data_IF_915341522757
#
_entry.id   IF_915341522757
#
_cell.length_a   1.000
_cell.length_b   1.000
_cell.length_c   1.000
_cell.angle_alpha   90.00
_cell.angle_beta   90.00
_cell.angle_gamma   90.00
#
_symmetry.space_group_name_H-M   'P 1'
#
loop_
_entity.id
_entity.type
_entity.pdbx_description
1 polymer ?
#
# COMPACT_ATOMS: atom_id res chain seq x y z
N UNK A 1 47.21 -59.72 -72.62
CA UNK A 1 46.55 -59.75 -73.62
C UNK A 1 45.65 -60.72 -74.40
N UNK A 2 44.28 -60.60 -74.16
CA UNK A 2 43.02 -59.48 -73.91
C UNK A 2 41.81 -60.01 -73.76
N UNK A 3 40.93 -60.00 -72.49
CA UNK A 3 39.88 -60.50 -71.94
C UNK A 3 38.81 -59.86 -73.98
N UNK A 4 37.51 -60.35 -73.65
CA UNK A 4 35.78 -59.83 -74.13
C UNK A 4 35.05 -60.79 -73.61
N UNK A 5 34.47 -60.35 -72.34
CA UNK A 5 32.87 -59.38 -73.41
C UNK A 5 31.84 -60.78 -73.32
N UNK A 6 30.53 -60.77 -72.74
CA UNK A 6 29.73 -59.43 -72.42
C UNK A 6 28.49 -60.15 -71.37
N UNK A 7 27.83 -59.20 -71.17
CA UNK A 7 26.28 -58.80 -70.91
C UNK A 7 25.95 -59.44 -69.96
N UNK A 8 24.38 -59.36 -68.70
CA UNK A 8 23.36 -58.62 -69.59
C UNK A 8 22.79 -57.86 -68.02
N UNK A 9 22.19 -56.83 -67.76
CA UNK A 9 21.26 -55.78 -67.97
C UNK A 9 19.47 -56.34 -67.18
N UNK A 10 19.09 -56.18 -66.02
CA UNK A 10 18.61 -54.85 -66.16
C UNK A 10 17.22 -55.84 -65.65
N UNK A 11 15.81 -55.06 -64.67
CA UNK A 11 15.17 -55.09 -65.09
C UNK A 11 14.28 -54.06 -63.55
N UNK A 12 13.78 -52.91 -63.68
CA UNK A 12 13.08 -51.73 -62.19
C UNK A 12 11.17 -52.28 -62.77
N UNK A 13 10.89 -50.95 -61.72
CA UNK A 13 9.70 -50.90 -61.85
C UNK A 13 8.69 -51.77 -60.85
N UNK A 14 8.30 -51.72 -59.51
CA UNK A 14 6.81 -50.70 -59.43
C UNK A 14 6.69 -50.56 -57.80
N UNK A 15 6.01 -49.31 -57.94
CA UNK A 15 5.56 -48.69 -56.86
C UNK A 15 4.36 -48.93 -56.56
N UNK A 16 3.29 -48.92 -55.45
CA UNK A 16 1.97 -48.58 -55.66
C UNK A 16 2.17 -47.01 -54.72
N UNK A 17 1.74 -45.78 -55.02
CA UNK A 17 1.97 -44.28 -53.89
C UNK A 17 0.79 -44.40 -52.96
N UNK A 18 0.34 -44.78 -51.91
CA UNK A 18 -0.32 -44.50 -51.28
C UNK A 18 -0.75 -42.93 -51.07
N UNK A 19 -1.89 -42.47 -50.72
CA UNK A 19 -2.43 -41.29 -50.81
C UNK A 19 -2.51 -40.70 -49.36
N UNK A 20 -1.59 -40.00 -48.63
CA UNK A 20 -0.59 -39.13 -47.47
C UNK A 20 -2.12 -39.07 -46.47
N UNK A 21 -2.21 -39.73 -45.49
CA UNK A 21 -3.07 -39.63 -44.17
C UNK A 21 -2.15 -38.40 -43.75
N UNK A 22 -2.94 -37.61 -44.08
CA UNK A 22 -2.76 -35.93 -42.87
C UNK A 22 -2.72 -35.67 -41.95
N UNK A 23 -1.71 -36.60 -40.90
CA UNK A 23 -1.80 -36.08 -39.73
C UNK A 23 -1.27 -35.30 -39.18
N UNK A 24 -2.55 -34.48 -38.59
CA UNK A 24 -2.43 -33.03 -38.19
C UNK A 24 -1.67 -33.36 -36.60
N UNK A 25 -1.76 -34.36 -36.05
CA UNK A 25 -0.78 -34.47 -35.26
C UNK A 25 0.04 -34.30 -35.04
N UNK A 26 1.37 -34.54 -36.42
CA UNK A 26 2.81 -34.87 -36.17
C UNK A 26 3.37 -33.04 -36.28
N UNK A 27 2.48 -32.34 -37.37
CA UNK A 27 2.98 -30.99 -37.15
C UNK A 27 3.45 -30.48 -35.28
N UNK A 28 2.98 -30.36 -34.91
CA UNK A 28 3.26 -29.42 -33.18
C UNK A 28 4.28 -30.24 -32.97
N UNK A 29 4.86 -31.62 -33.50
CA UNK A 29 5.61 -32.19 -32.72
C UNK A 29 7.23 -32.09 -33.36
N UNK A 30 7.36 -31.77 -34.79
CA UNK A 30 8.25 -31.06 -35.10
C UNK A 30 8.48 -29.98 -35.12
N UNK A 31 7.43 -28.86 -35.28
CA UNK A 31 7.93 -27.57 -34.73
C UNK A 31 8.52 -27.60 -33.39
N UNK A 32 7.60 -27.97 -32.40
CA UNK A 32 8.54 -28.49 -31.21
C UNK A 32 10.22 -28.52 -31.07
N UNK A 33 10.15 -30.05 -31.81
CA UNK A 33 11.84 -30.03 -32.10
C UNK A 33 12.68 -29.50 -32.62
N UNK A 34 12.50 -28.58 -33.56
CA UNK A 34 12.88 -27.84 -34.73
C UNK A 34 13.52 -26.03 -34.01
N UNK A 35 12.35 -25.93 -33.02
CA UNK A 35 12.58 -24.56 -31.67
C UNK A 35 13.60 -25.06 -30.93
N UNK A 36 13.12 -26.29 -30.25
CA UNK A 36 13.87 -26.91 -29.51
C UNK A 36 15.63 -27.06 -30.15
N UNK A 37 16.12 -27.46 -30.97
CA UNK A 37 17.10 -27.80 -31.71
C UNK A 37 17.91 -26.36 -31.87
N UNK A 38 17.27 -25.35 -32.30
CA UNK A 38 17.71 -24.12 -32.67
C UNK A 38 17.74 -23.32 -31.17
N UNK A 39 16.83 -23.17 -29.97
CA UNK A 39 17.27 -23.14 -29.03
C UNK A 39 18.57 -23.66 -28.07
N UNK A 40 19.09 -24.80 -28.19
CA UNK A 40 20.25 -25.64 -27.75
C UNK A 40 21.49 -25.20 -28.22
N UNK A 41 21.25 -24.33 -29.91
CA UNK A 41 22.35 -24.49 -31.27
C UNK A 41 23.16 -22.92 -30.36
N UNK A 42 22.20 -21.69 -29.87
CA UNK A 42 22.02 -20.45 -29.45
C UNK A 42 22.98 -20.92 -27.70
N UNK A 43 22.02 -21.57 -26.85
CA UNK A 43 22.49 -21.85 -26.06
C UNK A 43 23.79 -22.47 -25.73
N UNK A 44 23.85 -23.40 -26.75
CA UNK A 44 25.51 -24.03 -26.63
C UNK A 44 26.87 -23.37 -26.24
N UNK A 45 26.98 -22.32 -26.66
CA UNK A 45 28.43 -21.33 -26.28
C UNK A 45 28.36 -20.76 -25.30
N UNK A 46 27.15 -20.14 -24.61
CA UNK A 46 26.64 -19.66 -23.42
C UNK A 46 27.17 -20.66 -22.14
N UNK A 47 26.26 -21.99 -22.69
CA UNK A 47 26.98 -23.20 -21.22
C UNK A 47 28.05 -23.70 -21.61
N UNK A 48 28.86 -23.73 -22.75
CA UNK A 48 30.42 -23.54 -22.96
C UNK A 48 30.94 -22.90 -22.21
N UNK A 49 30.75 -21.78 -22.30
CA UNK A 49 31.36 -20.59 -21.15
C UNK A 49 31.01 -20.84 -19.96
N UNK A 50 29.92 -21.03 -19.40
CA UNK A 50 29.65 -21.25 -18.18
C UNK A 50 30.57 -22.59 -17.06
N UNK A 51 30.47 -23.42 -18.01
CA UNK A 51 30.98 -24.72 -17.97
C UNK A 51 32.39 -25.21 -17.67
N UNK A 52 33.09 -24.17 -18.14
CA UNK A 52 34.94 -24.37 -18.46
C UNK A 52 35.60 -24.29 -16.82
N UNK A 53 36.20 -25.02 -16.65
CA UNK A 53 36.87 -25.56 -15.37
C UNK A 53 37.76 -24.27 -14.62
N UNK A 54 38.32 -23.60 -15.71
CA UNK A 54 39.26 -22.21 -15.17
C UNK A 54 38.17 -21.30 -14.91
N UNK A 55 36.99 -20.47 -15.56
CA UNK A 55 36.14 -19.71 -15.47
C UNK A 55 35.19 -19.80 -14.04
N UNK A 56 34.81 -21.37 -13.92
CA UNK A 56 33.97 -21.82 -13.16
C UNK A 56 34.48 -21.53 -11.59
N UNK A 57 35.60 -21.19 -11.00
CA UNK A 57 36.18 -20.35 -10.00
C UNK A 57 35.78 -19.09 -9.97
N UNK A 58 35.81 -18.58 -10.98
CA UNK A 58 35.68 -17.21 -11.13
C UNK A 58 33.74 -16.78 -10.71
N UNK A 59 33.54 -17.53 -11.64
CA UNK A 59 31.60 -17.46 -11.48
C UNK A 59 31.32 -17.99 -10.16
N UNK A 60 31.67 -19.24 -9.31
CA UNK A 60 31.59 -19.36 -7.93
C UNK A 60 31.72 -18.49 -6.98
N UNK A 61 32.94 -17.58 -7.23
CA UNK A 61 33.06 -16.11 -6.50
C UNK A 61 32.33 -15.27 -6.82
N UNK A 62 31.72 -14.96 -8.29
CA UNK A 62 30.66 -13.75 -8.49
C UNK A 62 29.42 -14.40 -8.05
N UNK A 63 29.22 -15.28 -8.51
CA UNK A 63 27.70 -15.99 -7.50
C UNK A 63 27.99 -15.48 -6.09
N UNK A 64 28.95 -15.89 -5.42
CA UNK A 64 28.80 -15.91 -4.21
C UNK A 64 29.10 -14.14 -3.37
N UNK A 65 29.68 -13.79 -4.38
CA UNK A 65 29.76 -11.88 -4.37
C UNK A 65 28.68 -11.33 -4.69
N UNK A 66 27.35 -11.70 -5.30
CA UNK A 66 26.24 -11.89 -5.98
C UNK A 66 25.46 -12.12 -4.35
N UNK A 67 25.81 -13.04 -3.89
CA UNK A 67 24.11 -13.31 -3.01
C UNK A 67 25.09 -12.94 -1.70
N UNK A 68 26.49 -12.32 -1.04
CA UNK A 68 26.60 -11.36 -0.44
C UNK A 68 26.05 -9.81 -0.30
N UNK A 69 26.09 -9.58 -1.53
CA UNK A 69 25.34 -8.19 -1.63
C UNK A 69 24.15 -7.68 -1.54
N UNK A 70 23.53 -9.31 -1.93
CA UNK A 70 21.95 -9.64 -2.04
C UNK A 70 21.68 -9.60 -0.13
N UNK A 71 22.50 -10.40 0.37
CA UNK A 71 22.47 -10.37 2.14
C UNK A 71 22.55 -9.28 2.78
N UNK A 72 23.91 -8.57 2.48
CA UNK A 72 23.83 -7.03 2.47
C UNK A 72 23.13 -6.27 2.33
N UNK A 73 22.02 -5.89 1.39
CA UNK A 73 21.14 -5.40 1.47
C UNK A 73 19.81 -5.70 2.30
N UNK A 74 19.73 -6.77 2.29
CA UNK A 74 18.41 -7.31 2.45
C UNK A 74 18.23 -7.59 3.72
N UNK A 75 19.68 -7.19 4.61
CA UNK A 75 19.86 -7.14 6.30
C UNK A 75 20.04 -5.26 6.27
N UNK A 76 20.10 -4.92 5.45
CA UNK A 76 20.08 -3.15 5.50
C UNK A 76 18.31 -2.58 5.30
N UNK A 77 18.21 -3.65 4.53
CA UNK A 77 16.81 -3.10 4.49
C UNK A 77 15.73 -3.48 5.68
N UNK A 78 15.89 -4.82 6.33
CA UNK A 78 14.89 -5.29 7.76
C UNK A 78 15.47 -4.29 8.88
N UNK A 79 16.63 -4.02 8.64
CA UNK A 79 17.62 -3.02 9.84
C UNK A 79 17.14 -1.90 9.63
N UNK A 80 16.53 -0.99 8.15
CA UNK A 80 15.45 0.15 8.02
C UNK A 80 14.30 0.32 8.73
N UNK A 81 13.53 -0.80 8.48
CA UNK A 81 12.30 -1.08 9.13
C UNK A 81 12.21 -1.45 10.56
N UNK A 82 13.25 -1.86 10.83
CA UNK A 82 13.01 -2.44 12.11
C UNK A 82 13.22 -0.78 12.91
N UNK A 83 14.18 -0.34 12.61
CA UNK A 83 14.78 1.30 13.54
C UNK A 83 13.61 2.02 12.83
N UNK A 84 13.19 2.27 11.92
CA UNK A 84 12.24 3.20 11.58
C UNK A 84 10.78 2.73 12.64
N UNK A 85 10.22 1.59 12.43
CA UNK A 85 9.20 1.33 13.67
C UNK A 85 9.62 1.34 15.00
N UNK A 86 10.93 0.94 15.05
CA UNK A 86 10.98 0.68 16.75
C UNK A 86 11.30 2.50 17.60
N UNK A 87 12.28 3.14 17.22
CA UNK A 87 13.04 4.70 17.28
C UNK A 87 11.87 5.74 16.66
N UNK A 88 10.89 5.71 15.62
CA UNK A 88 9.67 6.58 15.53
C UNK A 88 8.60 6.40 16.24
N UNK A 89 8.52 6.75 17.40
CA UNK A 89 7.06 6.76 18.33
C UNK A 89 6.04 7.21 17.25
N UNK A 90 4.57 6.59 17.14
CA UNK A 90 3.44 7.39 16.43
C UNK A 90 3.07 8.85 18.30
N UNK A 91 3.48 9.45 17.22
CA UNK A 91 2.84 11.16 17.54
C UNK A 91 1.77 11.46 17.85
N UNK A 92 1.04 10.53 16.86
CA UNK A 92 -0.42 11.19 16.43
C UNK A 92 -1.57 10.10 16.92
N UNK A 93 -2.00 10.64 17.92
CA UNK A 93 -3.58 9.41 18.45
C UNK A 93 -4.90 10.30 18.14
N UNK A 94 -5.42 9.49 17.72
CA UNK A 94 -7.04 9.34 17.07
C UNK A 94 -7.86 8.72 17.52
N UNK A 95 -8.48 9.19 18.42
CA UNK A 95 -9.50 8.39 18.77
C UNK A 95 -11.40 8.88 18.27
N UNK A 96 -11.92 8.26 18.13
CA UNK A 96 -13.52 8.26 17.53
C UNK A 96 -14.09 8.70 18.49
N UNK A 97 -14.85 9.81 18.03
CA UNK A 97 -15.67 10.39 19.06
C UNK A 97 -17.33 10.47 19.07
N UNK A 98 -18.01 9.75 20.04
CA UNK A 98 -19.17 9.20 19.75
C UNK A 98 -20.01 10.38 20.26
N UNK A 99 -20.92 10.70 19.53
CA UNK A 99 -22.25 12.08 20.06
C UNK A 99 -22.97 11.07 20.06
N UNK A 100 -23.07 11.66 21.52
CA UNK A 100 -24.76 11.22 22.36
C UNK A 100 -26.20 12.37 21.78
N UNK A 101 -26.83 12.16 21.32
CA UNK A 101 -28.14 12.96 20.13
C UNK A 101 -29.38 12.98 21.05
N UNK A 102 -29.60 14.10 22.20
CA UNK A 102 -31.01 14.11 23.39
C UNK A 102 -31.66 15.16 22.50
N UNK A 103 -32.72 15.26 22.45
CA UNK A 103 -34.34 15.86 22.16
C UNK A 103 -33.94 17.38 22.81
N UNK A 104 -33.44 17.39 23.95
CA UNK A 104 -33.44 18.98 24.97
C UNK A 104 -31.48 19.61 24.87
N UNK A 105 -30.51 18.57 24.25
CA UNK A 105 -29.27 19.16 24.95
C UNK A 105 -28.60 19.09 23.17
N UNK A 106 -27.83 20.09 22.85
CA UNK A 106 -26.82 19.93 22.24
C UNK A 106 -25.76 18.66 21.88
N UNK A 107 -25.57 18.37 21.29
CA UNK A 107 -24.73 17.07 20.69
C UNK A 107 -23.05 17.08 21.44
N UNK A 108 -23.13 15.97 22.23
CA UNK A 108 -22.02 16.17 23.16
C UNK A 108 -21.39 14.78 23.16
N UNK A 109 -19.94 14.10 23.05
CA UNK A 109 -19.48 13.29 23.11
C UNK A 109 -18.31 13.27 24.20
N UNK A 110 -18.19 12.36 24.93
CA UNK A 110 -16.56 12.44 25.51
C UNK A 110 -15.83 10.98 25.54
N UNK A 111 -14.77 11.31 25.61
CA UNK A 111 -13.68 10.50 24.85
C UNK A 111 -12.46 10.60 25.88
N UNK A 112 -12.27 9.37 26.69
CA UNK A 112 -11.37 8.46 27.40
C UNK A 112 -10.05 8.83 26.80
N UNK A 113 -8.95 9.62 27.04
CA UNK A 113 -7.53 9.61 26.51
C UNK A 113 -6.70 8.42 27.61
N UNK A 114 -6.32 7.08 27.56
CA UNK A 114 -5.44 6.57 28.30
C UNK A 114 -4.48 7.28 28.61
N UNK A 115 -3.57 7.57 29.74
CA UNK A 115 -2.32 8.58 30.49
C UNK A 115 -1.25 8.01 29.97
N UNK A 116 -1.31 6.71 28.92
CA UNK A 116 0.23 6.34 28.54
C UNK A 116 0.52 6.79 27.52
N UNK A 117 -0.96 7.28 26.38
CA UNK A 117 -0.82 7.38 25.02
C UNK A 117 0.17 8.88 25.19
N UNK A 118 -0.07 9.76 26.13
CA UNK A 118 0.50 11.65 26.57
C UNK A 118 1.68 11.49 27.16
N UNK A 119 3.02 11.50 26.15
CA UNK A 119 4.26 11.85 26.79
C UNK A 119 4.26 13.03 27.61
N UNK A 120 4.45 12.88 29.03
CA UNK A 120 4.75 13.97 29.79
C UNK A 120 5.86 14.81 29.24
N UNK A 121 5.60 16.23 29.18
CA UNK A 121 6.88 17.60 29.14
C UNK A 121 6.45 17.51 27.51
N UNK A 122 5.52 16.95 26.56
CA UNK A 122 6.03 16.77 25.57
C UNK A 122 4.15 18.41 24.98
N UNK A 123 4.59 18.88 23.93
CA UNK A 123 3.19 19.79 23.69
C UNK A 123 2.76 19.46 22.66
N UNK A 124 1.32 18.95 22.84
CA UNK A 124 0.25 18.51 21.78
C UNK A 124 -0.68 19.43 21.50
N UNK A 125 -0.48 19.30 19.84
CA UNK A 125 -2.05 19.87 19.47
C UNK A 125 -3.31 19.40 19.50
N UNK A 126 -4.29 19.39 20.01
CA UNK A 126 -5.55 18.92 19.95
C UNK A 126 -6.60 19.86 19.39
N UNK A 127 -6.92 18.69 17.94
CA UNK A 127 -7.83 18.87 17.15
C UNK A 127 -8.95 18.06 17.05
N UNK A 128 -10.18 18.39 16.15
CA UNK A 128 -11.24 17.36 15.73
C UNK A 128 -11.32 17.51 14.17
N UNK A 129 -11.62 16.26 14.07
CA UNK A 129 -12.22 15.96 12.72
C UNK A 129 -13.54 15.43 12.22
N UNK A 130 -14.25 16.67 12.03
CA UNK A 130 -15.80 16.05 11.96
C UNK A 130 -16.12 15.25 10.53
N UNK A 131 -16.23 15.02 10.08
CA UNK A 131 -17.04 14.26 8.99
C UNK A 131 -18.50 14.51 8.81
N UNK A 132 -18.94 15.48 7.78
CA UNK A 132 -20.11 16.55 7.82
C UNK A 132 -20.61 16.03 6.36
N UNK A 133 -21.73 15.42 6.28
CA UNK A 133 -22.79 15.51 4.63
C UNK A 133 -22.82 16.71 4.02
N UNK A 134 -22.67 16.85 2.57
CA UNK A 134 -22.77 18.56 2.20
C UNK A 134 -24.31 18.04 1.37
N UNK A 135 -25.39 18.13 2.44
CA UNK A 135 -26.82 18.68 2.22
C UNK A 135 -27.10 20.42 2.23
N UNK A 136 -27.90 20.38 2.22
CA UNK A 136 -28.21 21.64 1.93
C UNK A 136 -28.65 22.07 3.27
N UNK A 137 -29.33 21.51 4.16
CA UNK A 137 -29.78 22.02 5.57
C UNK A 137 -27.97 22.21 6.46
N UNK A 138 -26.96 21.35 6.10
CA UNK A 138 -25.69 21.62 6.58
C UNK A 138 -24.89 22.57 5.87
N UNK A 139 -25.11 23.06 4.72
CA UNK A 139 -24.39 24.73 4.13
C UNK A 139 -25.67 25.55 5.08
N UNK A 140 -26.88 25.21 4.82
CA UNK A 140 -27.70 26.35 5.42
C UNK A 140 -27.48 26.24 6.92
N UNK A 141 -26.75 25.92 7.62
CA UNK A 141 -26.64 26.09 8.93
C UNK A 141 -25.49 26.91 8.80
N UNK A 142 -24.54 27.40 8.18
CA UNK A 142 -23.70 28.20 8.50
C UNK A 142 -22.67 28.34 9.01
N UNK A 143 -22.29 29.01 9.64
CA UNK A 143 -20.77 29.37 11.66
C UNK A 143 -21.82 28.02 12.05
N UNK A 144 -21.35 27.02 12.97
CA UNK A 144 -21.39 26.46 14.17
C UNK A 144 -20.06 26.43 14.86
N UNK A 145 -20.12 26.03 16.27
CA UNK A 145 -19.40 26.47 17.07
C UNK A 145 -19.14 25.01 18.09
N UNK A 146 -17.09 24.58 17.55
CA UNK A 146 -17.07 23.14 18.62
C UNK A 146 -16.50 24.13 19.76
N UNK A 147 -17.05 22.58 20.82
CA UNK A 147 -16.49 23.30 22.13
C UNK A 147 -15.58 22.18 22.96
N UNK A 148 -14.79 21.83 23.91
CA UNK A 148 -13.59 21.23 23.89
C UNK A 148 -13.22 21.01 25.28
N UNK A 149 -13.68 20.58 26.15
CA UNK A 149 -13.49 20.46 27.73
C UNK A 149 -12.62 19.66 27.91
N UNK A 150 -11.11 20.16 28.43
CA UNK A 150 -10.32 18.73 28.53
C UNK A 150 -10.52 18.86 30.15
N UNK A 151 -10.54 17.37 30.93
CA UNK A 151 -11.11 17.14 32.25
C UNK A 151 -9.78 15.95 32.30
N UNK A 152 -9.25 16.23 33.84
CA UNK A 152 -8.64 15.55 34.37
C UNK A 152 -8.93 13.81 34.75
N UNK A 153 -8.30 12.96 35.03
CA UNK A 153 -9.03 11.70 35.78
C UNK A 153 -9.96 11.78 36.81
N UNK A 154 -9.74 12.76 37.74
CA UNK A 154 -10.52 13.20 38.73
C UNK A 154 -11.99 13.89 38.01
N UNK A 155 -11.99 14.22 37.16
CA UNK A 155 -12.95 14.95 36.68
C UNK A 155 -13.03 16.73 36.59
N UNK A 156 -11.84 17.26 36.91
CA UNK A 156 -11.18 18.50 36.94
C UNK A 156 -11.03 19.11 36.24
N UNK A 157 -11.66 20.26 35.95
CA UNK A 157 -11.58 20.51 34.77
C UNK A 157 -10.12 21.73 34.24
N UNK A 158 -9.15 20.78 33.27
CA UNK A 158 -7.78 21.56 33.04
C UNK A 158 -7.52 22.52 31.69
N UNK A 159 -8.76 22.56 31.22
CA UNK A 159 -8.53 23.46 29.88
C UNK A 159 -10.17 23.33 29.25
N UNK A 160 -10.49 24.65 28.87
CA UNK A 160 -11.58 24.81 28.31
C UNK A 160 -10.91 25.42 26.60
N UNK A 161 -12.08 24.97 25.12
CA UNK A 161 -11.34 25.81 23.90
C UNK A 161 -12.77 25.84 23.18
N UNK A 162 -13.15 26.96 22.78
CA UNK A 162 -14.47 26.79 21.94
C UNK A 162 -13.75 27.90 20.47
N UNK A 163 -13.99 26.79 19.21
CA UNK A 163 -13.85 27.23 17.56
C UNK A 163 -14.62 27.38 17.10
N UNK A 164 -14.97 28.66 16.11
CA UNK A 164 -15.97 28.70 14.89
C UNK A 164 -15.51 27.61 13.89
N UNK A 165 -16.18 26.87 13.37
CA UNK A 165 -15.66 26.29 11.45
C UNK A 165 -17.25 26.27 11.18
N UNK A 166 -17.21 25.88 9.96
CA UNK A 166 -18.13 26.27 9.04
C UNK A 166 -17.75 25.48 7.68
N UNK A 167 -19.19 24.86 7.59
CA UNK A 167 -18.41 24.07 5.78
C UNK A 167 -17.90 24.90 4.96
N UNK A 168 -17.61 24.12 4.06
CA UNK A 168 -16.70 25.25 2.87
C UNK A 168 -17.81 25.48 1.88
N UNK A 169 -18.52 26.97 2.13
CA UNK A 169 -19.20 27.43 0.66
C UNK A 169 -19.25 27.45 -0.59
N UNK A 170 -20.00 26.60 -1.57
CA UNK A 170 -20.18 26.37 -2.32
C UNK A 170 -21.43 26.64 -3.87
N UNK A 171 -21.11 27.54 -4.27
CA UNK A 171 -22.15 28.14 -5.11
C UNK A 171 -23.30 26.92 -5.88
N UNK A 172 -24.69 27.10 -5.90
CA UNK A 172 -25.45 25.74 -6.73
C UNK A 172 -24.44 25.32 -8.29
N UNK A 173 -23.82 26.36 -9.35
CA UNK A 173 -23.20 25.93 -10.67
C UNK A 173 -21.96 24.99 -9.78
N UNK A 174 -21.34 25.35 -9.23
CA UNK A 174 -19.84 24.64 -8.83
C UNK A 174 -20.73 23.20 -8.21
N UNK A 175 -22.27 23.17 -7.51
CA UNK A 175 -22.20 21.86 -7.17
C UNK A 175 -22.72 21.11 -8.04
N UNK A 176 -23.52 21.82 -8.53
CA UNK A 176 -24.02 20.46 -10.12
C UNK A 176 -22.58 20.11 -11.18
N UNK A 177 -21.57 21.38 -11.48
CA UNK A 177 -20.51 20.62 -11.99
C UNK A 177 -19.66 19.50 -10.77
N UNK A 178 -19.69 19.99 -9.86
CA UNK A 178 -18.94 19.03 -9.32
C UNK A 178 -19.57 17.37 -9.16
N UNK A 179 -20.89 17.49 -8.86
CA UNK A 179 -21.40 16.39 -8.94
C UNK A 179 -21.76 15.57 -10.13
N UNK A 180 -21.38 16.46 -11.24
CA UNK A 180 -21.37 16.03 -12.66
C UNK A 180 -20.33 15.29 -13.05
N UNK A 181 -18.55 16.07 -12.61
CA UNK A 181 -17.78 15.46 -12.68
C UNK A 181 -17.34 13.60 -11.93
N UNK A 182 -18.30 13.86 -10.67
CA UNK A 182 -18.34 12.45 -9.90
C UNK A 182 -18.80 11.62 -10.15
N UNK A 183 -20.66 11.97 -11.22
CA UNK A 183 -21.20 10.78 -11.07
C UNK A 183 -21.27 9.77 -11.22
N UNK A 184 -20.20 8.79 -12.18
CA UNK A 184 -19.62 7.57 -12.15
C UNK A 184 -19.08 7.33 -11.17
N UNK A 185 -18.02 7.40 -10.27
CA UNK A 185 -17.98 7.07 -9.27
C UNK A 185 -18.90 6.91 -7.97
N UNK A 186 -19.71 7.83 -8.03
CA UNK A 186 -20.63 7.78 -6.82
C UNK A 186 -21.73 6.98 -7.00
N UNK A 187 -22.28 6.40 -8.49
CA UNK A 187 -23.15 5.25 -8.60
C UNK A 187 -22.64 4.14 -8.11
N UNK A 188 -21.08 3.97 -8.74
CA UNK A 188 -20.56 2.62 -7.88
C UNK A 188 -20.39 3.05 -6.47
N UNK A 189 -20.36 3.67 -5.76
CA UNK A 189 -20.04 3.99 -4.10
C UNK A 189 -18.57 3.98 -3.87
N UNK A 190 -18.17 4.16 -4.74
CA UNK A 190 -16.83 4.35 -4.44
C UNK A 190 -16.46 6.22 -4.10
N UNK A 191 -16.95 7.19 -3.64
CA UNK A 191 -17.01 8.41 -3.48
C UNK A 191 -18.28 8.53 -2.70
N UNK A 192 -18.27 9.14 -1.43
CA UNK A 192 -19.35 9.66 -0.68
C UNK A 192 -19.25 11.44 -0.97
N UNK A 193 -20.59 11.72 -0.81
CA UNK A 193 -20.54 13.48 -0.55
C UNK A 193 -20.41 13.54 0.93
N UNK A 194 -19.50 13.84 1.22
CA UNK A 194 -19.06 14.64 2.61
C UNK A 194 -18.06 15.26 2.62
N UNK A 195 -17.97 16.53 3.53
CA UNK A 195 -16.82 16.64 4.00
C UNK A 195 -15.88 16.46 5.12
N UNK A 196 -14.97 16.80 4.91
CA UNK A 196 -13.90 16.86 6.56
C UNK A 196 -13.73 17.99 6.70
N UNK A 197 -13.81 18.39 7.82
CA UNK A 197 -13.71 19.91 8.52
C UNK A 197 -12.74 19.68 9.51
N UNK A 198 -11.40 20.06 9.62
CA UNK A 198 -10.73 20.06 10.72
C UNK A 198 -10.86 21.25 11.22
N UNK A 199 -10.80 20.81 12.97
CA UNK A 199 -10.85 22.53 13.95
C UNK A 199 -9.90 22.39 15.23
N UNK A 200 -9.09 23.10 14.40
CA UNK A 200 -7.83 22.70 15.71
C UNK A 200 -8.62 23.89 17.18
N UNK A 201 -8.64 23.27 18.34
CA UNK A 201 -8.79 23.95 19.34
C UNK A 201 -7.43 24.35 20.37
N UNK A 202 -6.87 23.54 20.22
CA UNK A 202 -5.99 23.87 21.58
C UNK A 202 -4.54 23.59 21.11
N UNK A 203 -3.40 24.55 20.95
CA UNK A 203 -1.68 23.93 20.40
C UNK A 203 -1.17 24.17 21.59
N UNK A 204 -0.24 23.40 21.55
CA UNK A 204 1.10 23.28 22.37
C UNK A 204 0.44 22.99 23.96
N UNK A 205 -0.39 22.32 23.87
CA UNK A 205 -0.91 21.96 25.52
C UNK A 205 0.06 21.01 26.20
N UNK A 206 1.11 20.91 27.15
CA UNK A 206 1.77 20.26 27.73
C UNK A 206 1.19 20.06 28.80
N UNK A 207 0.88 18.54 29.25
CA UNK A 207 0.19 17.51 30.49
C UNK A 207 1.45 18.03 31.72
N UNK A 208 1.01 18.60 32.04
CA UNK A 208 2.29 18.89 33.93
C UNK A 208 1.62 17.86 34.74
N UNK A 209 2.64 17.13 35.34
CA UNK A 209 2.49 15.86 36.44
C UNK A 209 1.98 17.06 37.50
N UNK A 210 0.68 17.08 37.85
CA UNK A 210 -0.12 17.52 39.31
C UNK A 210 1.08 16.89 40.42
N UNK A 211 2.21 17.06 40.65
CA UNK A 211 2.79 16.90 42.31
C UNK A 211 1.59 16.74 43.45
N UNK A 212 1.16 15.77 43.97
CA UNK A 212 0.46 15.53 44.85
C UNK A 212 1.40 15.99 46.19
N UNK A 213 1.26 17.65 46.50
CA UNK A 213 2.28 17.67 47.22
C UNK A 213 1.44 17.13 48.66
N UNK A 214 2.03 15.97 49.18
CA UNK A 214 1.54 15.71 50.25
C UNK A 214 2.24 16.55 51.74
N UNK A 215 1.13 17.61 52.06
CA UNK A 215 1.76 18.26 52.80
C UNK A 215 1.18 17.99 54.14
N UNK A 216 1.90 16.71 54.91
CA UNK A 216 1.51 16.66 56.37
C UNK A 216 1.53 17.63 57.40
N UNK A 217 -0.05 17.92 57.35
CA UNK A 217 0.17 18.81 58.94
C UNK A 217 -0.14 17.64 59.69
N UNK A 218 1.41 17.98 60.42
CA UNK A 218 1.97 18.04 61.89
C UNK A 218 1.78 19.02 62.19
N UNK A 219 0.25 19.69 62.92
CA UNK A 219 0.52 20.58 64.22
C UNK A 219 -0.79 19.04 64.95
#
# INVERSE_FOLDING_TARGET
MSSTDTDEYSDQSSNPALLPSHNDKEEPLRVKRYLSQRLFGILSPIFKIIFTPSAQRTYVKALASIILIISVLLSSFIAYVSFYRRYIPKRVHVEPIYFHYSKDALPQGHVYLPGHLLATDQAYDVSVQLYVPTSDINFNLGNFMVHLDLLLHNGSLLTTSSRPAILRYQSNPQRILRVLAKVVPLIIGWMDESQSINVPLIKGFVERKVMEEHNGSIE
#
